data_IF_030771709406
#
_entry.id   IF_030771709406
#
_cell.length_a   1.000
_cell.length_b   1.000
_cell.length_c   1.000
_cell.angle_alpha   90.00
_cell.angle_beta   90.00
_cell.angle_gamma   90.00
#
_symmetry.space_group_name_H-M   'P 1'
#
loop_
_entity.id
_entity.type
_entity.pdbx_description
1 polymer ?
#
# COMPACT_ATOMS: atom_id res chain seq x y z
N UNK A 1 3.88 13.77 16.12
CA UNK A 1 3.77 13.80 14.56
C UNK A 1 4.13 12.21 13.75
N UNK A 2 3.45 11.57 13.65
CA UNK A 2 4.26 9.89 12.87
C UNK A 2 5.20 10.24 12.06
N UNK A 3 6.63 9.41 12.21
CA UNK A 3 7.09 9.49 10.59
C UNK A 3 7.41 8.13 10.29
N UNK A 4 7.35 8.01 9.06
CA UNK A 4 7.99 7.03 8.11
C UNK A 4 9.44 6.69 8.25
N UNK A 5 10.76 6.06 8.67
CA UNK A 5 11.80 5.48 7.91
C UNK A 5 11.51 4.56 6.81
N UNK A 6 11.93 4.89 5.08
CA UNK A 6 11.28 4.22 4.67
C UNK A 6 12.96 4.06 3.78
N UNK A 7 13.11 2.48 3.83
CA UNK A 7 14.65 1.93 2.86
C UNK A 7 14.06 1.11 1.27
N UNK A 8 14.41 1.61 0.33
CA UNK A 8 14.21 1.32 -1.22
C UNK A 8 14.95 1.21 -1.69
N UNK A 9 15.53 -0.21 -2.91
CA UNK A 9 16.08 -0.50 -3.15
C UNK A 9 16.17 1.17 -4.97
N UNK A 10 17.62 1.49 -4.93
CA UNK A 10 17.96 2.52 -5.52
C UNK A 10 17.63 2.22 -7.20
N UNK A 11 17.23 1.17 -7.41
CA UNK A 11 17.25 0.42 -9.35
C UNK A 11 16.75 -0.71 -8.78
N UNK A 12 15.68 -1.16 -9.93
CA UNK A 12 14.81 -2.28 -10.49
C UNK A 12 15.74 -3.68 -10.90
N UNK A 13 15.67 -4.53 -10.12
CA UNK A 13 17.13 -5.56 -10.39
C UNK A 13 18.29 -5.32 -10.29
N UNK A 14 18.55 -4.61 -9.56
CA UNK A 14 19.53 -4.71 -8.51
C UNK A 14 19.82 -4.35 -7.31
N UNK A 15 19.61 -5.05 -6.01
CA UNK A 15 19.47 -4.78 -4.72
C UNK A 15 20.96 -3.96 -4.02
N UNK A 16 21.84 -3.78 -4.90
CA UNK A 16 23.02 -3.64 -4.05
C UNK A 16 23.40 -1.83 -3.66
N UNK A 17 22.37 -0.94 -3.76
CA UNK A 17 22.29 -0.21 -2.99
C UNK A 17 20.79 0.11 -2.66
N UNK A 18 20.60 0.42 -1.28
CA UNK A 18 19.56 1.41 -0.45
C UNK A 18 19.45 3.06 -0.62
N UNK A 19 18.29 3.54 -0.62
CA UNK A 19 18.19 4.94 -0.01
C UNK A 19 17.17 4.80 1.11
N UNK A 20 17.65 5.55 2.09
CA UNK A 20 17.10 5.52 3.28
C UNK A 20 15.89 7.23 3.09
N UNK A 21 15.04 7.33 2.93
CA UNK A 21 14.18 8.56 3.31
C UNK A 21 13.51 8.53 4.38
N UNK A 22 13.26 9.58 4.95
CA UNK A 22 12.27 10.23 6.27
C UNK A 22 11.42 11.16 5.45
N UNK A 23 10.03 9.92 6.42
CA UNK A 23 8.69 10.68 5.67
C UNK A 23 7.99 11.26 6.62
N UNK A 24 6.90 12.15 6.59
CA UNK A 24 5.60 12.82 7.66
C UNK A 24 4.60 12.13 7.32
N UNK A 25 3.81 11.46 8.35
CA UNK A 25 2.73 11.23 8.00
C UNK A 25 1.43 12.33 7.83
N UNK A 26 0.81 12.57 6.55
CA UNK A 26 -0.39 13.25 6.52
C UNK A 26 -1.04 13.74 7.93
N UNK A 27 -1.48 15.25 8.04
CA UNK A 27 -2.09 15.45 9.19
C UNK A 27 -3.59 15.00 9.34
N UNK A 28 -4.50 14.46 8.09
CA UNK A 28 -5.60 13.29 8.32
C UNK A 28 -5.59 12.14 8.50
N UNK A 29 -4.52 11.84 8.82
CA UNK A 29 -3.58 10.33 9.26
C UNK A 29 -3.41 10.79 10.38
N UNK A 30 -4.31 10.96 11.81
CA UNK A 30 -3.85 10.68 13.04
C UNK A 30 -3.65 9.39 13.61
N UNK A 31 -2.79 8.65 12.60
CA UNK A 31 -2.41 7.11 13.35
C UNK A 31 -1.58 7.81 14.68
N UNK A 32 -2.01 7.76 15.69
CA UNK A 32 -1.31 8.22 17.09
C UNK A 32 -0.10 7.14 17.03
N UNK A 33 0.43 7.66 16.94
CA UNK A 33 2.31 6.40 16.86
C UNK A 33 3.19 7.09 16.40
N UNK A 34 4.47 6.38 17.04
CA UNK A 34 5.92 6.34 16.69
C UNK A 34 5.87 5.92 15.58
N UNK A 35 7.15 6.26 15.40
CA UNK A 35 7.67 5.88 14.26
C UNK A 35 7.28 4.69 13.30
N UNK A 36 7.39 4.41 11.75
CA UNK A 36 7.14 3.33 11.11
C UNK A 36 8.45 3.10 10.65
N UNK A 37 8.79 1.80 10.26
CA UNK A 37 10.11 1.39 9.41
C UNK A 37 9.31 0.64 8.39
N UNK A 38 9.40 0.76 7.27
CA UNK A 38 9.84 -0.02 6.03
C UNK A 38 11.03 -0.58 5.63
N UNK A 39 11.14 -1.88 5.43
CA UNK A 39 12.19 -2.68 5.31
C UNK A 39 11.97 -3.49 4.36
N UNK A 40 13.17 -3.97 3.66
CA UNK A 40 13.04 -5.22 2.88
C UNK A 40 12.32 -5.48 1.65
N UNK A 41 12.76 -3.88 0.89
CA UNK A 41 11.53 -3.32 -0.29
C UNK A 41 11.71 -4.44 -1.49
N UNK A 42 11.12 -4.81 -2.04
CA UNK A 42 11.34 -5.17 -3.59
C UNK A 42 10.20 -4.13 -4.26
N UNK A 43 10.55 -3.97 -5.87
CA UNK A 43 9.55 -3.66 -6.73
C UNK A 43 8.96 -4.18 -7.35
N UNK A 44 7.36 -4.05 -7.45
CA UNK A 44 6.36 -5.24 -7.76
C UNK A 44 6.24 -4.16 -9.21
N UNK A 45 6.10 -3.37 -9.18
CA UNK A 45 5.61 -2.73 -10.74
C UNK A 45 6.55 -1.39 -11.23
N UNK A 46 7.51 -1.30 -12.05
CA UNK A 46 8.17 -0.34 -12.16
C UNK A 46 9.34 0.73 -10.62
N UNK A 47 9.27 1.60 -10.66
CA UNK A 47 9.66 2.21 -9.46
C UNK A 47 8.48 3.16 -8.55
N UNK A 48 7.57 2.56 -9.36
CA UNK A 48 6.30 3.12 -8.60
C UNK A 48 5.53 2.54 -7.60
N UNK A 49 5.57 0.83 -7.57
CA UNK A 49 4.80 -0.08 -6.24
C UNK A 49 5.79 -0.83 -5.82
N UNK A 50 6.19 -0.81 -4.66
CA UNK A 50 6.92 -1.73 -4.30
C UNK A 50 6.74 -2.57 -2.99
N UNK A 51 6.94 -3.96 -2.43
CA UNK A 51 6.84 -4.31 -1.66
C UNK A 51 7.64 -4.47 -0.60
N UNK A 52 7.08 -4.78 0.57
CA UNK A 52 7.91 -4.74 2.13
C UNK A 52 7.58 -4.96 3.40
N UNK A 53 8.02 -4.95 4.22
CA UNK A 53 7.84 -5.28 5.69
C UNK A 53 7.63 -4.21 6.62
N UNK A 54 6.38 -3.68 7.14
CA UNK A 54 5.95 -2.49 7.93
C UNK A 54 6.48 -2.77 9.45
N UNK A 55 7.43 -2.06 10.01
CA UNK A 55 7.29 -2.24 11.50
C UNK A 55 7.04 -1.38 11.71
N UNK A 56 5.95 -1.72 13.15
CA UNK A 56 5.50 -0.11 13.77
C UNK A 56 5.30 -0.69 15.30
N UNK A 57 5.02 -0.31 16.37
CA UNK A 57 4.88 -0.47 18.26
C UNK A 57 3.32 -1.38 18.00
N UNK A 58 2.34 -1.54 17.01
CA UNK A 58 1.57 -2.37 17.04
C UNK A 58 2.05 -3.93 16.75
N UNK A 59 3.21 -3.85 15.96
CA UNK A 59 3.30 -5.08 15.19
C UNK A 59 4.30 -4.84 13.86
N UNK A 60 4.46 -6.19 13.09
CA UNK A 60 4.98 -6.58 11.93
C UNK A 60 4.15 -6.41 10.55
N UNK A 61 3.97 -5.70 9.07
CA UNK A 61 3.08 -5.94 8.82
C UNK A 61 3.64 -6.28 6.92
N UNK A 62 3.01 -7.29 6.11
CA UNK A 62 3.67 -7.06 5.21
C UNK A 62 2.46 -5.98 4.14
N UNK A 63 3.52 -4.76 3.52
CA UNK A 63 2.97 -3.91 2.61
C UNK A 63 3.18 -3.82 1.19
N UNK A 64 2.12 -2.96 1.15
CA UNK A 64 2.72 -1.97 -0.12
C UNK A 64 2.76 -0.90 -0.02
N UNK A 65 3.70 -0.07 -0.78
CA UNK A 65 3.85 1.27 -0.89
C UNK A 65 3.59 1.66 -2.29
N UNK A 66 3.00 2.53 -2.32
CA UNK A 66 2.69 3.30 -3.52
C UNK A 66 3.51 4.72 -3.70
N UNK A 67 4.42 5.14 -4.51
CA UNK A 67 5.04 6.18 -4.75
C UNK A 67 4.67 7.12 -5.89
N UNK A 68 5.19 8.48 -5.24
CA UNK A 68 4.23 9.48 -6.26
C UNK A 68 5.68 10.20 -6.11
N UNK A 69 6.37 11.16 -7.02
CA UNK A 69 7.55 11.80 -7.36
C UNK A 69 6.95 12.55 -8.35
N UNK A 70 5.78 12.76 -8.33
CA UNK A 70 5.28 14.20 -9.58
C UNK A 70 4.27 14.92 -8.89
N UNK A 71 4.22 16.16 -9.07
CA UNK A 71 2.00 16.72 -8.53
C UNK A 71 1.20 15.60 -9.29
N UNK A 72 1.17 15.06 -10.26
CA UNK A 72 0.17 14.69 -10.81
C UNK A 72 -0.47 13.11 -9.75
N UNK A 73 1.25 12.62 -9.66
CA UNK A 73 0.97 11.72 -8.94
C UNK A 73 1.14 11.69 -7.44
N UNK A 74 1.32 12.14 -7.21
CA UNK A 74 1.41 12.83 -5.65
C UNK A 74 -0.15 13.25 -5.34
N UNK A 75 -0.86 13.96 -6.32
CA UNK A 75 -2.35 14.18 -5.98
C UNK A 75 -3.48 13.17 -6.30
N UNK A 76 -2.96 12.30 -7.10
CA UNK A 76 -3.63 10.76 -7.45
C UNK A 76 -3.47 9.78 -5.95
N UNK A 77 -2.07 9.88 -5.44
CA UNK A 77 -2.52 9.13 -4.17
C UNK A 77 -3.31 10.03 -2.58
N UNK A 78 -3.20 11.28 -2.89
CA UNK A 78 -4.16 11.76 -1.71
C UNK A 78 -5.74 11.21 -2.12
N UNK A 79 -5.94 11.73 -3.46
CA UNK A 79 -6.98 11.27 -3.79
C UNK A 79 -7.65 9.51 -3.28
N UNK A 80 -6.47 8.77 -3.64
CA UNK A 80 -6.94 7.68 -3.15
C UNK A 80 -7.02 7.29 -1.73
N UNK A 81 -6.12 8.29 -0.65
CA UNK A 81 -6.61 8.11 0.39
C UNK A 81 -7.36 8.45 0.86
N UNK A 82 -8.14 9.45 0.26
CA UNK A 82 -9.45 10.03 0.54
C UNK A 82 -10.83 9.22 0.47
N UNK A 83 -10.69 7.67 0.06
CA UNK A 83 -11.50 7.04 -1.01
C UNK A 83 -10.94 5.70 0.61
N UNK A 84 -10.02 5.73 0.93
CA UNK A 84 -9.77 4.39 1.68
C UNK A 84 -10.33 5.48 3.49
N UNK A 85 -10.17 6.52 3.37
CA UNK A 85 -10.77 7.20 4.82
C UNK A 85 -12.44 7.28 4.74
N UNK A 86 -13.25 7.32 3.57
CA UNK A 86 -14.55 7.04 3.22
C UNK A 86 -15.43 5.73 3.36
N UNK A 87 -14.29 4.63 3.24
CA UNK A 87 -14.83 3.10 2.79
C UNK A 87 -14.04 2.63 4.71
N UNK A 88 -13.12 3.57 5.57
CA UNK A 88 -12.58 2.83 6.60
C UNK A 88 -13.38 2.07 7.43
N UNK A 89 -14.63 1.88 6.82
CA UNK A 89 -15.07 0.68 7.77
C UNK A 89 -15.41 -0.91 7.33
N UNK A 90 -14.37 -1.09 5.47
CA UNK A 90 -14.39 -2.10 4.78
C UNK A 90 -13.02 -2.58 4.82
N UNK A 91 -12.60 -2.05 5.74
CA UNK A 91 -10.61 -1.78 5.57
C UNK A 91 -10.28 -3.35 6.30
N UNK A 92 -10.14 -4.26 5.93
CA UNK A 92 -9.05 -5.73 6.13
C UNK A 92 -10.12 -6.68 6.03
N UNK A 93 -11.11 -6.11 5.48
CA UNK A 93 -12.06 -7.03 5.08
C UNK A 93 -12.38 -7.29 3.45
N UNK A 94 -13.41 -5.86 3.44
CA UNK A 94 -13.56 -6.03 1.57
C UNK A 94 -12.19 -5.39 0.54
N UNK A 95 -11.69 -4.21 1.54
CA UNK A 95 -10.39 -4.09 0.95
C UNK A 95 -9.53 -3.41 1.90
N UNK A 96 -7.87 -3.80 0.78
CA UNK A 96 -6.75 -3.28 2.56
C UNK A 96 -6.76 -2.24 3.07
N UNK A 97 -5.98 -3.26 4.52
CA UNK A 97 -5.91 -1.77 5.29
C UNK A 97 -5.08 -0.78 4.59
N UNK A 98 -4.98 0.27 4.98
CA UNK A 98 -4.49 1.94 4.62
C UNK A 98 -3.68 2.29 6.46
N UNK A 99 -2.45 2.18 5.96
CA UNK A 99 -1.60 2.48 6.92
C UNK A 99 -1.42 3.19 6.85
N UNK A 100 -1.54 4.62 6.02
CA UNK A 100 -1.14 5.78 6.25
C UNK A 100 -1.08 6.90 4.86
N UNK A 101 -0.61 7.77 4.71
CA UNK A 101 0.06 8.81 3.29
C UNK A 101 0.99 9.59 4.11
N UNK A 102 2.68 9.69 3.95
CA UNK A 102 3.78 9.92 4.18
C UNK A 102 4.14 10.85 3.20
N UNK A 103 4.83 11.97 3.35
CA UNK A 103 5.22 12.67 2.32
C UNK A 103 6.70 13.41 2.71
N UNK A 104 7.69 13.78 2.06
CA UNK A 104 9.03 14.63 2.07
C UNK A 104 8.59 16.04 2.97
N UNK A 105 9.26 16.19 4.44
CA UNK A 105 9.15 17.15 4.57
C UNK A 105 9.69 18.52 3.49
N UNK A 106 10.30 18.38 2.66
CA UNK A 106 11.15 19.73 1.56
C UNK A 106 10.31 19.68 0.74
N UNK A 107 9.94 20.90 0.53
CA UNK A 107 9.64 21.53 -1.01
C UNK A 107 9.42 20.99 -2.23
N UNK A 108 11.29 21.26 -2.12
CA UNK A 108 11.96 21.10 -3.23
C UNK A 108 11.94 18.94 -3.47
N UNK A 109 11.75 18.41 -2.34
CA UNK A 109 11.65 16.81 -2.90
C UNK A 109 9.97 16.44 -2.90
N UNK A 110 9.23 16.86 -4.22
CA UNK A 110 8.20 16.52 -3.83
C UNK A 110 8.13 14.74 -4.11
N UNK A 111 7.91 14.06 -2.95
CA UNK A 111 7.78 12.64 -2.82
C UNK A 111 6.89 11.90 -1.95
N UNK A 112 5.87 11.21 -2.19
CA UNK A 112 4.85 10.74 -1.61
C UNK A 112 4.46 9.66 -1.29
N UNK A 113 4.22 8.80 -0.31
CA UNK A 113 3.73 7.17 -0.06
C UNK A 113 3.09 6.74 0.48
N UNK A 114 1.88 6.47 -0.17
CA UNK A 114 0.64 5.36 0.28
C UNK A 114 0.73 4.02 0.43
N UNK A 115 0.87 3.92 2.04
CA UNK A 115 1.06 2.21 2.61
C UNK A 115 -0.19 1.69 2.78
N UNK A 116 -0.55 0.55 2.12
CA UNK A 116 -1.49 -0.09 1.88
C UNK A 116 -0.92 -1.66 2.28
N UNK A 117 -1.14 -2.44 3.14
CA UNK A 117 -1.90 -3.98 3.36
C UNK A 117 -1.61 -4.77 2.10
N UNK A 118 -0.73 -5.83 2.37
CA UNK A 118 -0.28 -6.53 0.67
C UNK A 118 -1.51 -7.79 0.89
N UNK A 119 -2.56 -7.64 -0.25
CA UNK A 119 -3.58 -8.57 -0.06
C UNK A 119 -3.46 -9.69 -1.58
N UNK A 120 -1.67 -9.75 -1.75
CA UNK A 120 -1.72 -10.63 -2.83
C UNK A 120 -1.50 -10.37 -4.24
N UNK A 121 -1.10 -11.73 -5.30
CA UNK A 121 -1.25 -10.68 -6.44
C UNK A 121 -2.38 -10.07 -6.77
N UNK A 122 -2.38 -9.28 -7.87
CA UNK A 122 -3.27 -9.10 -8.46
C UNK A 122 -3.94 -10.06 -9.49
N UNK A 123 -5.59 -10.37 -9.16
CA UNK A 123 -6.04 -11.49 -10.05
C UNK A 123 -5.82 -11.39 -11.20
N UNK A 124 -5.70 -10.22 -12.71
CA UNK A 124 -5.06 -10.62 -13.49
C UNK A 124 -3.77 -11.17 -13.84
N UNK A 125 -2.38 -11.34 -12.82
CA UNK A 125 -1.84 -11.85 -13.23
C UNK A 125 -2.15 -13.49 -12.79
N UNK A 126 -2.78 -13.55 -12.06
CA UNK A 126 -3.19 -15.25 -11.85
C UNK A 126 -4.01 -15.71 -12.49
N UNK A 127 -5.31 -14.79 -13.78
CA UNK A 127 -5.66 -15.11 -14.89
C UNK A 127 -4.77 -15.34 -15.89
N UNK A 128 -3.91 -14.74 -15.87
CA UNK A 128 -3.43 -14.70 -17.39
C UNK A 128 -1.72 -16.10 -17.62
N UNK A 129 -1.84 -16.53 -16.16
CA UNK A 129 -1.02 -17.67 -15.74
C UNK A 129 -1.81 -19.08 -15.79
N UNK A 130 -2.87 -19.10 -15.21
CA UNK A 130 -3.83 -20.31 -15.65
C UNK A 130 -4.51 -20.48 -17.25
N UNK A 131 -4.46 -19.92 -17.72
CA UNK A 131 -5.46 -20.23 -18.76
C UNK A 131 -6.62 -19.47 -18.78
N UNK A 132 -7.74 -19.77 -19.53
CA UNK A 132 -9.20 -19.32 -19.41
C UNK A 132 -9.88 -20.10 -18.53
N UNK A 133 -9.73 -19.21 -17.77
CA UNK A 133 -11.02 -19.15 -16.18
C UNK A 133 -12.15 -19.02 -16.75
N UNK A 134 -13.70 -20.03 -16.39
CA UNK A 134 -14.89 -19.56 -16.84
C UNK A 134 -15.08 -18.43 -16.41
N UNK A 135 -15.76 -17.39 -17.30
CA UNK A 135 -16.52 -16.26 -16.96
C UNK A 135 -17.10 -16.49 -15.56
N UNK A 136 -17.77 -17.66 -15.13
CA UNK A 136 -18.78 -17.56 -13.83
C UNK A 136 -17.73 -17.65 -12.69
N UNK A 137 -16.64 -18.36 -13.02
CA UNK A 137 -15.90 -18.86 -11.76
C UNK A 137 -14.92 -17.31 -11.70
N UNK A 138 -14.81 -16.35 -12.26
CA UNK A 138 -14.24 -14.74 -12.32
C UNK A 138 -15.29 -14.06 -11.48
N UNK A 139 -16.30 -13.72 -11.84
CA UNK A 139 -17.67 -13.91 -11.05
C UNK A 139 -17.48 -14.08 -9.13
N UNK A 140 -17.45 -15.38 -9.66
CA UNK A 140 -17.11 -15.77 -7.62
C UNK A 140 -16.32 -15.29 -6.87
N UNK A 141 -14.94 -15.31 -7.92
CA UNK A 141 -13.77 -15.02 -7.13
C UNK A 141 -13.69 -13.69 -7.05
N UNK A 142 -14.25 -12.70 -7.52
CA UNK A 142 -14.40 -11.46 -7.42
C UNK A 142 -15.21 -10.62 -6.56
N UNK A 143 -15.99 -11.30 -5.58
CA UNK A 143 -17.10 -11.29 -5.07
C UNK A 143 -16.63 -12.19 -3.63
N UNK A 144 -16.00 -11.61 -2.40
CA UNK A 144 -16.36 -12.53 -1.41
C UNK A 144 -17.42 -12.80 -0.84
N UNK A 145 -17.74 -14.32 -1.21
CA UNK A 145 -19.38 -14.80 -1.09
C UNK A 145 -19.94 -13.96 0.61
N UNK A 146 -20.71 -13.22 0.66
CA UNK A 146 -21.06 -12.76 2.10
C UNK A 146 -22.48 -14.00 2.29
N UNK A 147 -21.51 -14.88 2.61
CA UNK A 147 -22.69 -16.16 3.58
C UNK A 147 -22.75 -15.66 4.65
N UNK A 148 -23.67 -14.58 4.76
CA UNK A 148 -24.47 -14.42 5.75
C UNK A 148 -24.87 -15.79 7.17
N UNK A 149 -24.01 -15.62 7.89
CA UNK A 149 -24.71 -16.67 8.85
C UNK A 149 -25.66 -16.23 9.22
N UNK A 150 -27.21 -16.32 9.20
CA UNK A 150 -29.02 -16.39 9.41
C UNK A 150 -28.15 -17.51 10.23
N UNK A 151 -27.68 -17.65 11.70
CA UNK A 151 -28.45 -18.21 12.79
C UNK A 151 -30.29 -17.63 13.12
N UNK A 152 -31.27 -18.80 12.80
CA UNK A 152 -32.07 -18.58 13.82
C UNK A 152 -32.86 -18.84 15.04
#
# INVERSE_FOLDING_TARGET
MATLVLTMPTSPGYPLSYEHRTLRAHEAYKAAGPSFSLKNTSWLRGQSIMRGTLSSPRGTFDVVGKLGTTTNTIGALRKELTYYQKLRHLQGDCIPKCFGYFFSPSEDQKFGCLILEYCGRPMRSIYDSQGDIPFALRCALSFPILQGNRRY
#
